data_IF_256567158645
#
_entry.id   IF_256567158645
#
_cell.length_a   1.000
_cell.length_b   1.000
_cell.length_c   1.000
_cell.angle_alpha   90.00
_cell.angle_beta   90.00
_cell.angle_gamma   90.00
#
_symmetry.space_group_name_H-M   'P 1'
#
loop_
_entity.id
_entity.type
_entity.pdbx_description
1 polymer ?
#
# COMPACT_ATOMS: atom_id res chain seq x y z
N UNK A 1 2.34 0.10 5.19
CA UNK A 1 1.63 0.30 3.58
C UNK A 1 2.32 -0.44 2.77
N UNK A 2 1.66 -0.87 1.99
CA UNK A 2 1.66 -1.77 0.83
C UNK A 2 1.59 -1.51 -0.19
N UNK A 3 2.42 -1.21 -1.60
CA UNK A 3 2.51 -0.61 -2.81
C UNK A 3 2.10 -1.87 -3.73
N UNK A 4 1.01 -1.69 -4.53
CA UNK A 4 0.39 -3.30 -5.55
C UNK A 4 1.17 -3.19 -6.46
N UNK A 5 1.52 -4.51 -6.67
CA UNK A 5 2.43 -4.43 -8.18
C UNK A 5 1.80 -3.97 -9.05
N UNK A 6 2.13 -2.57 -9.89
CA UNK A 6 1.98 -2.27 -11.06
C UNK A 6 3.24 -2.17 -11.92
N UNK A 7 4.32 -2.62 -11.81
CA UNK A 7 5.75 -1.96 -11.95
C UNK A 7 5.72 -2.37 -13.54
N UNK A 8 5.32 -4.10 -13.84
CA UNK A 8 5.06 -4.21 -15.28
C UNK A 8 4.16 -3.18 -16.68
N UNK A 9 2.89 -2.86 -15.41
CA UNK A 9 2.07 -2.05 -15.81
C UNK A 9 2.86 -0.77 -16.49
N UNK A 10 3.35 -0.25 -15.75
CA UNK A 10 4.11 1.09 -15.77
C UNK A 10 5.52 1.32 -17.29
N UNK A 11 5.88 -0.08 -17.03
CA UNK A 11 7.22 -0.27 -17.72
C UNK A 11 6.71 -0.26 -18.94
N UNK A 12 5.41 -0.95 -19.74
CA UNK A 12 4.83 -1.17 -21.01
C UNK A 12 3.43 -0.09 -21.04
N UNK A 13 3.55 0.80 -20.04
CA UNK A 13 1.91 1.81 -20.52
C UNK A 13 1.26 1.66 -20.86
N UNK A 14 0.51 0.27 -19.89
CA UNK A 14 -0.60 -0.48 -19.81
C UNK A 14 -1.90 0.34 -19.24
N UNK A 15 -2.93 0.06 -19.13
CA UNK A 15 -3.83 1.10 -18.99
C UNK A 15 -4.32 0.03 -17.39
N UNK A 16 -4.60 0.11 -16.36
CA UNK A 16 -4.92 0.02 -15.31
C UNK A 16 -6.34 -1.05 -15.26
N UNK A 17 -7.01 -0.85 -16.24
CA UNK A 17 -8.18 -1.70 -16.74
C UNK A 17 -8.04 -2.71 -17.45
N UNK A 18 -6.88 -3.36 -18.03
CA UNK A 18 -6.18 -3.71 -18.91
C UNK A 18 -5.95 -5.26 -17.72
N UNK A 19 -6.12 -6.68 -18.31
CA UNK A 19 -5.99 -7.78 -17.39
C UNK A 19 -4.32 -8.11 -17.28
N UNK A 20 -3.83 -8.17 -16.51
CA UNK A 20 -2.08 -8.10 -16.26
C UNK A 20 -1.91 -8.97 -15.08
N UNK A 21 -1.00 -10.27 -15.36
CA UNK A 21 -0.08 -11.00 -14.85
C UNK A 21 1.89 -10.81 -14.74
N UNK A 22 1.96 -10.82 -14.14
CA UNK A 22 3.40 -11.66 -13.91
C UNK A 22 3.94 -12.88 -13.89
N UNK A 23 4.40 -13.93 -14.87
CA UNK A 23 4.69 -14.62 -14.46
C UNK A 23 6.32 -15.19 -13.86
N UNK A 24 6.76 -16.11 -13.65
CA UNK A 24 8.21 -16.48 -13.38
C UNK A 24 8.03 -18.20 -14.06
N UNK A 25 8.48 -18.31 -15.28
CA UNK A 25 8.38 -19.52 -15.35
C UNK A 25 6.60 -20.00 -15.84
N UNK A 26 6.25 -21.01 -15.78
CA UNK A 26 4.39 -21.41 -15.80
C UNK A 26 4.16 -20.61 -14.57
N UNK A 27 4.69 -20.08 -13.45
CA UNK A 27 4.20 -19.55 -11.88
C UNK A 27 3.71 -18.19 -12.19
N UNK A 28 2.63 -17.66 -11.62
CA UNK A 28 1.76 -16.24 -11.66
C UNK A 28 2.27 -15.70 -10.09
N UNK A 29 3.68 -14.69 -10.49
CA UNK A 29 3.52 -13.87 -9.15
C UNK A 29 3.30 -13.12 -8.98
N UNK A 30 2.60 -12.50 -10.11
CA UNK A 30 1.58 -10.84 -9.23
C UNK A 30 0.56 -10.75 -10.38
N UNK A 31 -0.60 -10.70 -9.95
CA UNK A 31 -1.73 -10.75 -10.53
C UNK A 31 -2.46 -9.30 -9.87
N UNK A 32 -2.81 -8.60 -11.39
CA UNK A 32 -3.55 -6.95 -10.92
C UNK A 32 -4.94 -7.44 -10.46
N UNK A 33 -5.52 -6.47 -10.22
CA UNK A 33 -6.80 -6.84 -9.73
C UNK A 33 -7.94 -6.76 -10.85
N UNK A 34 -7.84 -6.44 -11.85
CA UNK A 34 -8.36 -6.73 -13.28
C UNK A 34 -8.41 -7.89 -14.10
N UNK A 35 -7.46 -8.77 -13.73
CA UNK A 35 -7.27 -10.05 -14.09
C UNK A 35 -7.65 -10.62 -12.84
N UNK A 36 -7.85 -10.50 -11.89
CA UNK A 36 -8.33 -11.57 -10.60
C UNK A 36 -10.03 -11.44 -10.78
N UNK A 37 -10.69 -10.63 -11.18
CA UNK A 37 -11.84 -10.64 -12.08
C UNK A 37 -12.23 -11.99 -12.81
N UNK A 38 -11.34 -12.31 -13.56
CA UNK A 38 -11.58 -13.34 -13.98
C UNK A 38 -11.16 -15.22 -13.45
N UNK A 39 -10.78 -15.12 -12.15
CA UNK A 39 -11.01 -15.85 -11.15
C UNK A 39 -9.68 -16.18 -11.21
N UNK A 40 -7.90 -15.28 -11.95
CA UNK A 40 -6.92 -15.95 -11.99
C UNK A 40 -6.08 -15.49 -10.74
N UNK A 41 -5.35 -16.18 -9.65
CA UNK A 41 -5.14 -15.75 -8.74
C UNK A 41 -3.41 -16.23 -8.52
N UNK A 42 -3.01 -15.52 -8.04
CA UNK A 42 -1.33 -15.71 -7.34
C UNK A 42 -1.04 -16.72 -6.99
N UNK A 43 -0.10 -17.53 -7.87
CA UNK A 43 0.60 -19.17 -7.35
C UNK A 43 -0.54 -20.41 -7.46
N UNK A 44 -1.72 -20.21 -7.63
CA UNK A 44 -2.55 -21.06 -7.62
C UNK A 44 -2.52 -21.05 -8.90
N UNK A 45 -2.94 -20.49 -9.68
CA UNK A 45 -3.32 -20.45 -11.83
C UNK A 45 -1.97 -20.54 -12.18
N UNK A 46 -1.77 -21.22 -13.25
CA UNK A 46 -0.77 -21.57 -13.85
C UNK A 46 -0.81 -20.25 -15.04
N UNK A 47 0.44 -20.11 -15.39
CA UNK A 47 0.51 -19.03 -16.85
C UNK A 47 -0.12 -19.62 -18.38
N UNK A 48 -0.36 -21.28 -18.26
CA UNK A 48 -1.20 -21.51 -19.26
C UNK A 48 -2.64 -21.55 -19.57
N UNK A 49 -3.25 -22.16 -17.42
CA UNK A 49 -4.65 -21.55 -17.53
C UNK A 49 -4.69 -20.66 -17.27
N UNK A 50 -4.19 -19.65 -16.87
CA UNK A 50 -4.54 -17.81 -16.61
C UNK A 50 -4.98 -17.46 -18.02
N UNK A 51 -4.29 -17.70 -19.55
CA UNK A 51 -4.80 -17.77 -20.85
C UNK A 51 -5.97 -18.24 -21.25
N UNK A 52 -6.10 -19.46 -20.68
CA UNK A 52 -7.18 -20.13 -21.07
C UNK A 52 -8.75 -19.19 -20.18
N UNK A 53 -9.22 -18.62 -19.20
CA UNK A 53 -9.44 -18.29 -18.47
C UNK A 53 -10.01 -16.55 -18.50
N UNK A 54 -8.95 -16.18 -19.63
CA UNK A 54 -9.00 -14.78 -20.17
C UNK A 54 -7.74 -14.62 -21.04
N UNK A 55 -8.39 -15.17 -22.86
CA UNK A 55 -7.28 -15.21 -23.89
C UNK A 55 -6.48 -13.63 -23.81
N UNK A 56 -7.23 -12.69 -23.22
CA UNK A 56 -6.90 -10.97 -23.78
C UNK A 56 -5.77 -10.66 -22.47
N UNK A 57 -5.24 -11.51 -21.44
CA UNK A 57 -4.89 -11.49 -20.60
C UNK A 57 -3.19 -11.16 -20.99
N UNK A 58 -2.55 -10.02 -20.59
CA UNK A 58 -1.46 -9.38 -20.95
C UNK A 58 -0.55 -10.38 -19.86
N UNK A 59 0.41 -11.11 -20.11
CA UNK A 59 1.18 -12.08 -19.73
C UNK A 59 2.79 -11.55 -19.62
N UNK A 60 3.38 -11.01 -18.93
CA UNK A 60 4.25 -10.40 -18.92
C UNK A 60 5.19 -11.87 -17.87
N UNK A 61 6.59 -12.16 -18.49
CA UNK A 61 7.59 -12.84 -17.99
C UNK A 61 8.89 -11.54 -17.22
N UNK A 62 9.06 -12.32 -15.90
CA UNK A 62 10.14 -11.47 -15.76
C UNK A 62 11.61 -11.43 -16.14
N UNK A 63 12.10 -10.15 -15.78
CA UNK A 63 13.78 -10.22 -16.66
C UNK A 63 14.84 -11.59 -16.31
N UNK A 64 14.79 -12.19 -17.56
CA UNK A 64 16.28 -13.09 -17.10
C UNK A 64 17.46 -13.00 -18.00
N UNK A 65 18.66 -13.60 -17.08
CA UNK A 65 19.64 -13.53 -17.79
C UNK A 65 20.10 -14.89 -19.04
N UNK A 66 20.41 -14.80 -20.11
CA UNK A 66 21.03 -15.91 -20.52
C UNK A 66 22.44 -16.29 -20.92
N UNK A 67 22.71 -17.52 -21.13
CA UNK A 67 23.95 -18.30 -21.03
C UNK A 67 25.33 -17.36 -20.95
N UNK A 68 25.11 -16.92 -22.73
CA UNK A 68 26.44 -15.74 -22.93
C UNK A 68 26.08 -14.33 -22.28
N UNK A 69 24.86 -14.23 -21.97
CA UNK A 69 24.74 -12.51 -21.43
C UNK A 69 25.00 -11.76 -20.01
N UNK A 70 25.83 -11.38 -19.95
CA UNK A 70 25.56 -10.72 -18.59
C UNK A 70 24.52 -9.75 -18.20
N UNK A 71 23.91 -9.94 -18.70
CA UNK A 71 22.69 -8.26 -18.61
C UNK A 71 21.42 -8.76 -18.76
N UNK A 72 20.94 -8.98 -17.69
CA UNK A 72 19.04 -9.21 -17.89
C UNK A 72 18.34 -8.77 -18.29
N UNK A 73 17.65 -9.01 -19.71
CA UNK A 73 16.63 -8.58 -20.52
C UNK A 73 15.60 -9.76 -20.43
N UNK A 74 14.16 -8.64 -21.20
CA UNK A 74 13.12 -9.12 -21.04
C UNK A 74 12.78 -9.83 -22.74
N UNK A 75 12.94 -11.02 -22.61
CA UNK A 75 13.33 -12.00 -22.85
C UNK A 75 11.52 -12.09 -23.81
N UNK A 76 11.33 -12.63 -25.45
CA UNK A 76 9.87 -12.80 -25.71
C UNK A 76 9.19 -14.30 -25.04
N UNK A 77 9.95 -14.73 -24.88
CA UNK A 77 9.87 -16.29 -24.55
C UNK A 77 11.43 -17.23 -24.04
N UNK A 78 11.22 -16.65 -23.18
CA UNK A 78 12.77 -17.03 -21.91
C UNK A 78 12.34 -18.84 -21.28
N UNK A 79 13.64 -19.67 -21.65
CA UNK A 79 13.36 -21.10 -21.45
C UNK A 79 14.17 -21.00 -19.81
N UNK A 80 13.51 -21.79 -19.24
CA UNK A 80 14.25 -22.19 -17.60
C UNK A 80 15.42 -23.34 -18.12
N UNK A 81 15.78 -24.02 -19.53
CA UNK A 81 16.77 -24.73 -19.45
C UNK A 81 18.17 -24.08 -19.84
N UNK A 82 17.47 -22.53 -20.21
CA UNK A 82 18.65 -21.87 -21.23
C UNK A 82 19.00 -20.42 -20.44
N UNK A 83 17.65 -20.14 -19.50
CA UNK A 83 17.84 -19.01 -18.71
C UNK A 83 17.52 -18.77 -17.18
N UNK A 84 18.01 -18.17 -16.50
CA UNK A 84 17.58 -17.82 -15.22
C UNK A 84 17.37 -15.95 -14.88
N UNK A 85 16.13 -16.43 -13.54
CA UNK A 85 15.21 -15.25 -13.46
C UNK A 85 16.13 -14.30 -12.35
N UNK A 86 15.84 -13.24 -12.95
CA UNK A 86 16.33 -11.47 -12.56
C UNK A 86 15.21 -10.66 -12.49
N UNK A 87 15.39 -10.52 -10.49
CA UNK A 87 14.58 -9.84 -9.91
C UNK A 87 15.13 -8.31 -9.86
N UNK A 88 16.24 -8.18 -10.22
CA UNK A 88 16.87 -6.68 -9.44
C UNK A 88 16.02 -5.54 -10.34
N UNK A 89 15.19 -5.59 -11.47
CA UNK A 89 14.64 -4.79 -11.84
C UNK A 89 13.30 -4.26 -10.92
N UNK A 90 12.70 -5.28 -9.99
CA UNK A 90 11.95 -5.06 -9.38
C UNK A 90 12.54 -4.39 -7.55
N UNK A 91 13.71 -5.15 -7.17
CA UNK A 91 14.48 -4.39 -6.42
C UNK A 91 14.56 -3.21 -6.63
N UNK A 92 14.96 -2.57 -7.34
CA UNK A 92 15.13 -0.78 -8.05
C UNK A 92 13.86 -0.21 -8.05
N UNK A 93 12.87 -0.82 -8.25
CA UNK A 93 11.24 0.27 -8.08
C UNK A 93 11.88 -0.06 -6.45
N UNK A 94 11.88 -1.25 -5.64
CA UNK A 94 11.46 -1.24 -4.34
C UNK A 94 12.71 0.30 -3.74
N UNK A 95 13.76 0.15 -4.16
CA UNK A 95 14.23 1.01 -3.69
C UNK A 95 14.32 2.73 -3.98
N UNK A 96 13.92 2.72 -4.69
CA UNK A 96 12.68 4.25 -5.33
C UNK A 96 11.95 4.35 -4.17
N UNK A 97 11.08 3.46 -4.40
CA UNK A 97 9.84 3.73 -3.59
C UNK A 97 9.84 3.42 -1.83
N UNK A 98 10.99 3.25 -1.38
CA UNK A 98 11.28 3.41 -0.13
C UNK A 98 12.44 4.73 0.24
N UNK A 99 13.09 4.94 -0.94
CA UNK A 99 13.56 6.65 -1.09
C UNK A 99 12.54 7.60 -0.95
N UNK A 100 11.39 7.33 -1.46
CA UNK A 100 10.15 8.62 -0.94
C UNK A 100 9.86 8.61 -0.05
N UNK A 101 9.73 6.90 0.97
CA UNK A 101 9.38 7.09 2.30
C UNK A 101 10.08 7.91 3.44
N UNK A 102 11.35 7.59 2.92
CA UNK A 102 12.94 8.31 3.70
C UNK A 102 12.64 9.78 3.83
N UNK A 103 12.00 10.23 2.71
CA UNK A 103 11.92 11.86 2.71
C UNK A 103 10.89 12.15 4.27
N UNK A 104 10.12 11.47 4.63
CA UNK A 104 9.52 11.87 5.60
C UNK A 104 10.04 12.20 6.80
N UNK A 105 11.24 11.36 7.27
CA UNK A 105 11.95 11.31 8.26
C UNK A 105 11.36 10.28 9.14
N UNK A 106 10.58 9.62 9.02
CA UNK A 106 9.99 8.66 9.49
C UNK A 106 10.55 7.34 9.64
N UNK A 107 10.70 6.16 11.10
CA UNK A 107 11.32 4.91 11.24
C UNK A 107 10.59 3.87 10.10
N UNK A 108 11.06 3.46 9.11
CA UNK A 108 10.52 2.28 8.41
C UNK A 108 11.60 1.10 8.43
N UNK A 109 10.38 0.11 9.20
CA UNK A 109 10.61 -1.17 8.56
C UNK A 109 10.35 -1.94 7.40
N UNK A 110 11.17 -2.14 6.56
CA UNK A 110 11.09 -3.18 5.89
C UNK A 110 10.64 -4.80 5.73
N UNK A 111 9.37 -5.18 5.28
CA UNK A 111 8.61 -6.39 5.18
C UNK A 111 9.27 -6.93 3.77
N UNK A 112 8.91 -6.14 3.26
CA UNK A 112 8.94 -6.97 1.46
C UNK A 112 9.73 -5.89 0.13
N UNK A 113 9.53 -5.95 -0.64
CA UNK A 113 9.94 -6.23 -2.13
C UNK A 113 9.06 -4.07 -2.16
N UNK A 114 7.57 -4.15 -1.71
CA UNK A 114 6.70 -3.36 -1.80
C UNK A 114 5.74 -2.99 -0.41
N UNK A 115 5.91 -3.88 0.56
CA UNK A 115 5.44 -3.90 1.65
C UNK A 115 6.49 -2.93 3.09
N UNK A 116 6.49 -2.33 4.08
CA UNK A 116 6.87 -1.58 4.92
C UNK A 116 5.40 -1.12 5.88
N UNK A 117 6.12 -1.06 7.48
CA UNK A 117 5.76 -0.71 8.89
C UNK A 117 6.43 0.72 8.84
N UNK A 118 5.77 1.83 8.87
CA UNK A 118 6.25 3.23 9.13
C UNK A 118 5.77 3.67 10.33
N UNK A 119 6.83 4.16 11.09
CA UNK A 119 6.56 4.94 12.55
C UNK A 119 6.68 6.60 12.53
N UNK A 120 4.93 7.02 12.37
CA UNK A 120 5.07 8.45 12.35
C UNK A 120 4.79 8.97 13.48
N UNK A 121 4.59 8.31 14.84
CA UNK A 121 4.40 9.20 15.99
C UNK A 121 4.89 10.45 15.96
N UNK A 122 6.34 10.55 15.98
CA UNK A 122 6.96 11.63 16.09
C UNK A 122 6.50 12.80 14.89
N UNK A 123 6.39 12.54 14.05
CA UNK A 123 5.52 13.34 12.98
C UNK A 123 4.26 14.10 12.87
N UNK A 124 3.67 12.44 13.61
CA UNK A 124 2.26 12.97 13.78
C UNK A 124 1.79 14.06 15.16
N UNK A 125 3.02 13.89 16.01
CA UNK A 125 3.13 14.76 17.32
C UNK A 125 2.87 15.89 16.74
N UNK A 126 3.95 16.20 15.88
CA UNK A 126 5.12 17.67 16.08
C UNK A 126 3.80 18.54 15.12
N UNK A 127 3.29 17.98 13.98
CA UNK A 127 1.83 17.96 13.18
C UNK A 127 0.44 18.69 14.17
N UNK A 128 0.39 17.67 15.37
CA UNK A 128 -1.03 17.85 15.78
C UNK A 128 -0.53 19.50 17.06
N UNK A 129 0.65 19.19 17.56
CA UNK A 129 0.68 19.90 18.35
C UNK A 129 0.93 21.86 17.38
N UNK A 130 1.42 21.81 16.26
CA UNK A 130 1.52 23.11 15.09
C UNK A 130 -0.17 23.46 14.77
N UNK A 131 -0.80 22.39 14.48
CA UNK A 131 -2.52 22.84 14.16
C UNK A 131 -3.24 23.45 15.30
N UNK A 132 -3.25 22.27 16.39
CA UNK A 132 -4.10 22.56 17.41
C UNK A 132 -3.53 23.28 18.58
N UNK A 133 -2.25 22.58 19.48
CA UNK A 133 -1.86 23.12 20.86
C UNK A 133 -1.19 24.27 20.54
N UNK A 134 -0.75 25.35 19.49
CA UNK A 134 -0.19 26.12 19.30
C UNK A 134 -1.80 27.29 19.75
N UNK A 135 -2.40 27.01 19.31
CA UNK A 135 -4.08 27.58 19.98
C UNK A 135 -4.41 27.47 21.36
N UNK A 136 -4.92 29.08 22.03
CA UNK A 136 -4.85 29.39 23.12
C UNK A 136 -6.30 28.63 23.99
N UNK A 137 -7.53 28.08 22.59
CA UNK A 137 -8.28 27.30 23.18
C UNK A 137 -8.06 25.59 23.68
N UNK A 138 -7.54 24.92 22.55
CA UNK A 138 -6.82 23.79 22.73
C UNK A 138 -6.07 23.72 23.99
N UNK A 139 -4.59 24.22 23.99
CA UNK A 139 -3.91 24.30 25.36
C UNK A 139 -4.50 23.39 26.45
N UNK A 140 -5.60 24.25 26.87
CA UNK A 140 -6.03 24.25 27.90
C UNK A 140 -6.89 22.40 28.36
N UNK A 141 -7.22 21.90 26.90
CA UNK A 141 -7.51 20.28 27.03
C UNK A 141 -6.24 19.70 27.04
N UNK A 142 -5.08 19.79 26.84
CA UNK A 142 -4.07 19.10 26.59
C UNK A 142 -3.72 17.66 27.34
N UNK A 143 -4.28 18.06 29.34
CA UNK A 143 -4.13 17.33 30.07
C UNK A 143 -5.70 16.05 30.02
N UNK A 144 -6.75 16.76 29.34
CA UNK A 144 -7.98 15.67 28.86
C UNK A 144 -7.83 14.73 28.40
N UNK A 145 -8.38 13.66 28.77
CA UNK A 145 -8.09 12.63 27.49
C UNK A 145 -9.41 12.82 25.91
N UNK A 146 -10.25 13.54 26.09
CA UNK A 146 -10.49 14.01 25.44
C UNK A 146 -10.58 15.57 24.63
N UNK A 147 -10.63 15.77 23.32
CA UNK A 147 -10.36 16.95 23.19
C UNK A 147 -11.57 17.64 22.10
N UNK A 148 -12.62 16.83 22.49
CA UNK A 148 -13.59 17.08 21.46
C UNK A 148 -13.74 18.10 20.25
N UNK A 149 -12.81 17.99 19.29
CA UNK A 149 -12.01 18.50 18.05
C UNK A 149 -13.15 17.72 17.30
N UNK A 150 -14.20 18.62 16.43
CA UNK A 150 -15.00 18.02 15.67
C UNK A 150 -14.17 17.42 14.46
N UNK A 151 -14.46 15.81 14.16
CA UNK A 151 -13.82 15.18 12.87
C UNK A 151 -15.38 14.91 12.06
N UNK A 152 -15.04 15.01 10.72
CA UNK A 152 -15.93 14.35 9.61
C UNK A 152 -14.97 13.21 9.31
N UNK A 153 -15.61 12.28 9.88
CA UNK A 153 -14.91 10.56 9.80
C UNK A 153 -15.38 10.29 8.17
N UNK A 154 -16.42 10.65 7.56
CA UNK A 154 -16.96 10.26 6.23
C UNK A 154 -15.95 11.30 4.98
N UNK A 155 -15.01 11.88 5.78
CA UNK A 155 -14.24 12.43 4.68
C UNK A 155 -12.99 11.43 4.62
N UNK A 156 -12.64 10.85 5.78
CA UNK A 156 -11.28 10.03 5.40
C UNK A 156 -11.03 9.25 5.42
N UNK A 157 -12.11 8.43 4.38
CA UNK A 157 -12.61 7.10 3.77
C UNK A 157 -12.65 5.90 4.16
N UNK A 158 -12.58 4.77 4.82
CA UNK A 158 -13.11 3.65 5.30
C UNK A 158 -12.96 3.89 6.83
N UNK A 159 -13.67 3.83 7.70
CA UNK A 159 -13.33 4.21 9.03
C UNK A 159 -13.76 2.57 9.64
N UNK A 160 -13.06 2.07 10.51
CA UNK A 160 -13.23 0.96 11.33
C UNK A 160 -13.22 1.48 12.96
N UNK A 161 -14.69 0.83 13.49
CA UNK A 161 -14.36 1.11 15.11
C UNK A 161 -13.53 0.21 16.01
N UNK A 162 -13.14 0.68 16.66
CA UNK A 162 -12.31 0.06 17.66
C UNK A 162 -13.23 -1.62 18.26
N UNK A 163 -12.49 -2.31 19.15
CA UNK A 163 -13.05 -3.68 19.83
C UNK A 163 -14.36 -2.99 20.48
N UNK A 164 -13.42 -2.23 21.45
CA UNK A 164 -14.70 -1.54 22.33
C UNK A 164 -15.77 -1.11 22.09
N UNK A 165 -15.84 0.12 20.67
CA UNK A 165 -17.01 0.41 20.43
C UNK A 165 -17.59 -0.89 20.01
N UNK A 166 -17.28 -1.75 18.91
CA UNK A 166 -18.19 -2.95 18.59
C UNK A 166 -18.99 -3.61 19.75
N UNK A 167 -18.30 -3.97 20.42
CA UNK A 167 -18.85 -4.44 22.18
C UNK A 167 -20.01 -3.81 22.62
N UNK A 168 -20.29 -2.41 22.19
CA UNK A 168 -20.94 -1.44 22.88
C UNK A 168 -22.71 -1.33 22.25
N UNK A 169 -22.75 -2.11 21.58
CA UNK A 169 -24.19 -2.42 20.55
C UNK A 169 -25.41 -2.61 21.56
N UNK A 170 -25.91 -1.19 21.45
CA UNK A 170 -27.44 -1.14 22.01
C UNK A 170 -28.03 -0.86 20.47
N UNK A 171 -28.57 -1.67 20.10
CA UNK A 171 -28.92 -1.65 18.41
C UNK A 171 -29.65 -0.56 18.12
N UNK A 172 -30.24 0.47 18.62
CA UNK A 172 -31.27 1.68 18.85
C UNK A 172 -30.34 3.00 18.88
N UNK A 173 -29.52 3.42 19.01
CA UNK A 173 -28.98 4.71 19.02
C UNK A 173 -28.30 5.10 17.55
N UNK A 174 -28.68 6.15 17.16
CA UNK A 174 -27.73 7.10 16.13
C UNK A 174 -26.59 6.73 16.42
N UNK A 175 -25.66 7.07 15.15
CA UNK A 175 -24.32 6.43 15.42
C UNK A 175 -23.50 7.81 16.00
N UNK A 176 -23.60 7.78 17.48
CA UNK A 176 -23.29 9.15 18.06
C UNK A 176 -21.90 8.92 18.44
N UNK A 177 -21.24 9.14 17.29
CA UNK A 177 -19.26 8.99 17.54
C UNK A 177 -19.20 9.41 19.63
N UNK A 178 -18.47 8.19 19.58
CA UNK A 178 -17.67 8.96 21.49
C UNK A 178 -16.99 10.48 21.09
N UNK A 179 -17.10 10.89 21.88
CA UNK A 179 -16.10 12.41 22.23
C UNK A 179 -14.23 12.30 21.61
N UNK A 180 -14.11 12.95 20.68
CA UNK A 180 -12.95 12.58 19.99
C UNK A 180 -12.10 13.35 20.60
N UNK A 181 -11.09 11.91 21.22
CA UNK A 181 -9.73 11.79 21.76
C UNK A 181 -8.65 12.41 21.44
N UNK A 182 -7.64 12.08 21.53
CA UNK A 182 -6.04 12.77 21.17
C UNK A 182 -5.90 12.00 20.21
N UNK A 183 -5.58 10.65 20.81
CA UNK A 183 -5.50 9.57 19.92
C UNK A 183 -6.19 9.42 18.50
N UNK A 184 -7.42 10.04 18.10
CA UNK A 184 -8.15 9.74 17.17
C UNK A 184 -7.43 11.28 16.01
N UNK A 185 -7.20 12.04 17.23
CA UNK A 185 -6.65 13.16 15.95
C UNK A 185 -5.02 12.40 15.32
N UNK A 186 -4.36 11.83 16.24
CA UNK A 186 -3.07 11.46 15.88
C UNK A 186 -3.47 10.27 14.83
N UNK A 187 -4.56 9.26 15.05
CA UNK A 187 -4.81 8.82 13.48
C UNK A 187 -5.32 9.34 12.42
N UNK A 188 -5.99 10.54 12.38
CA UNK A 188 -6.62 11.35 11.20
C UNK A 188 -5.07 12.19 11.29
N UNK A 189 -4.73 12.76 11.44
CA UNK A 189 -2.84 13.00 11.05
C UNK A 189 -2.27 11.82 10.27
N UNK A 190 -2.40 10.41 11.03
CA UNK A 190 -1.22 9.31 10.40
C UNK A 190 -2.01 9.35 9.05
N UNK A 191 -3.90 8.92 8.81
CA UNK A 191 -4.12 8.45 7.46
C UNK A 191 -4.27 10.44 6.49
N UNK A 192 -4.25 11.20 6.88
CA UNK A 192 -3.63 12.16 5.68
C UNK A 192 -2.30 12.15 5.53
N UNK A 193 -1.04 12.00 5.95
CA UNK A 193 0.46 11.70 6.06
C UNK A 193 0.38 10.67 5.00
N UNK A 194 -0.76 9.18 5.21
CA UNK A 194 -0.28 8.48 4.55
C UNK A 194 -1.02 8.57 3.31
N UNK A 195 -1.85 9.44 3.21
CA UNK A 195 -2.45 9.73 1.59
C UNK A 195 -1.18 10.81 1.04
N UNK A 196 -0.68 11.72 1.90
CA UNK A 196 0.43 12.32 1.24
C UNK A 196 1.67 11.62 0.62
N UNK A 197 2.31 10.25 1.29
CA UNK A 197 3.02 9.19 0.80
C UNK A 197 2.58 8.82 -0.47
N UNK A 198 1.58 8.13 -0.41
CA UNK A 198 0.70 7.35 -1.23
C UNK A 198 0.84 8.01 -2.88
N UNK A 199 0.54 9.81 -2.34
CA UNK A 199 0.35 10.25 -3.83
C UNK A 199 1.64 10.84 -3.92
N UNK A 200 2.60 10.86 -3.37
CA UNK A 200 3.50 11.14 -3.95
C UNK A 200 4.18 9.87 -4.37
N UNK A 201 4.19 8.81 -4.18
CA UNK A 201 4.39 7.49 -5.02
C UNK A 201 3.91 7.48 -6.14
N UNK A 202 2.71 8.02 -6.28
CA UNK A 202 1.65 7.77 -7.51
C UNK A 202 2.05 8.86 -8.72
N UNK A 203 2.33 9.63 -8.13
CA UNK A 203 3.27 10.77 -9.17
C UNK A 203 4.55 10.93 -9.42
N UNK A 204 5.45 10.31 -8.22
CA UNK A 204 6.65 9.95 -8.99
C UNK A 204 6.79 8.52 -9.55
N UNK A 205 6.05 7.97 -9.46
CA UNK A 205 6.34 6.23 -9.59
C UNK A 205 4.93 5.77 -10.83
N UNK A 206 3.85 6.32 -10.49
CA UNK A 206 2.51 5.74 -10.88
C UNK A 206 2.31 4.71 -10.66
N UNK A 207 3.12 4.18 -9.17
CA UNK A 207 2.45 3.22 -8.33
C UNK A 207 1.21 3.18 -7.34
N UNK A 208 0.25 2.52 -7.49
CA UNK A 208 -0.58 2.48 -6.34
C UNK A 208 -0.37 2.19 -5.01
N UNK A 209 -0.86 2.69 -4.09
CA UNK A 209 -0.39 1.54 -2.54
C UNK A 209 -1.78 2.07 -1.49
N UNK A 210 -1.86 0.90 -1.13
CA UNK A 210 -2.74 0.73 0.19
C UNK A 210 -1.79 1.50 1.67
N UNK A 211 -2.61 1.62 2.29
CA UNK A 211 -2.36 1.87 3.88
C UNK A 211 -3.06 2.00 4.55
N UNK A 212 -3.25 1.15 5.81
CA UNK A 212 -3.62 1.28 7.05
C UNK A 212 -3.21 2.15 8.41
N UNK A 213 -3.60 3.35 8.64
CA UNK A 213 -3.11 4.02 9.99
C UNK A 213 -3.47 3.24 10.93
N UNK A 214 -2.71 2.54 12.10
CA UNK A 214 -2.96 2.33 12.99
C UNK A 214 -2.58 2.55 14.29
N UNK A 215 -3.10 2.41 15.77
CA UNK A 215 -2.37 3.39 16.74
C UNK A 215 -0.88 1.47 17.08
N UNK A 216 -1.83 0.62 16.98
CA UNK A 216 -0.38 -0.47 17.44
C UNK A 216 -0.35 -1.05 16.05
N UNK A 217 0.70 -1.93 16.30
CA UNK A 217 1.49 -2.84 15.87
C UNK A 217 0.78 -3.85 16.15
N UNK A 218 0.15 -4.81 15.04
CA UNK A 218 0.04 -6.03 15.29
C UNK A 218 0.42 -7.17 14.32
N UNK A 219 1.44 -7.51 14.40
CA UNK A 219 2.19 -8.50 14.04
C UNK A 219 1.70 -9.54 14.10
N UNK A 220 1.01 -9.95 12.78
CA UNK A 220 -0.05 -11.64 12.94
C UNK A 220 1.09 -12.10 12.84
#
# INVERSE_FOLDING_TARGET
MQVNSGKEEVRLGLSRDEPVAVQQWNGLIAVNYTARKFGIQRLSTSATEAKKLCPELKLVHVATYAEDDPEPHYYPSPSQATHKVCLDPYREASKKIFAIFGKYGVKIQKIGFDEAFIDVTSYVNDRLIATYLNQSEWLSKVDESVCNVPIDWDSLGITVKSKEETLSEDENQDVDWAPTTWSDLQLVIGAELAAEIRKEVNDQLHYTCSADPTPEYRAC
#
